data_IF_343626648399
#
_entry.id   IF_343626648399
#
_cell.length_a   1.000
_cell.length_b   1.000
_cell.length_c   1.000
_cell.angle_alpha   90.00
_cell.angle_beta   90.00
_cell.angle_gamma   90.00
#
_symmetry.space_group_name_H-M   'P 1'
#
loop_
_entity.id
_entity.type
_entity.pdbx_description
1 polymer ?
#
# COMPACT_ATOMS: atom_id res chain seq x y z
N UNK A 1 -57.89 -2.01 -9.58
CA UNK A 1 -56.88 -2.00 -8.39
C UNK A 1 -55.58 -2.21 -9.45
N UNK A 2 -54.82 -1.77 -9.75
CA UNK A 2 -53.48 -1.95 -10.44
C UNK A 2 -52.87 -2.18 -9.10
N UNK A 3 -51.67 -3.72 -9.30
CA UNK A 3 -50.84 -3.68 -8.53
C UNK A 3 -49.36 -3.10 -9.01
N UNK A 4 -48.55 -1.97 -8.94
CA UNK A 4 -47.53 -1.60 -9.64
C UNK A 4 -46.13 -2.68 -8.94
N UNK A 5 -45.47 -3.12 -9.50
CA UNK A 5 -44.26 -3.77 -9.51
C UNK A 5 -43.05 -2.96 -8.83
N UNK A 6 -42.55 -3.01 -7.97
CA UNK A 6 -41.65 -2.41 -7.56
C UNK A 6 -40.12 -2.97 -8.23
N UNK A 7 -39.31 -2.25 -8.80
CA UNK A 7 -38.49 -3.09 -9.32
C UNK A 7 -37.38 -3.05 -8.18
N UNK A 8 -36.56 -4.03 -8.44
CA UNK A 8 -35.71 -5.30 -7.24
C UNK A 8 -34.85 -4.28 -7.82
N UNK A 9 -33.94 -3.53 -6.73
CA UNK A 9 -33.24 -2.33 -6.54
C UNK A 9 -31.63 -2.70 -6.40
N UNK A 10 -31.26 -4.43 -6.46
CA UNK A 10 -30.35 -4.80 -6.01
C UNK A 10 -29.24 -4.72 -7.63
N UNK A 11 -29.24 -4.55 -8.20
CA UNK A 11 -28.26 -4.67 -9.61
C UNK A 11 -27.63 -3.61 -9.29
N UNK A 12 -25.64 -3.58 -8.46
CA UNK A 12 -24.75 -3.25 -8.57
C UNK A 12 -24.45 -2.39 -9.72
N UNK A 13 -24.71 -1.25 -10.44
CA UNK A 13 -24.11 -0.67 -11.69
C UNK A 13 -22.68 -1.88 -11.96
N UNK A 14 -22.97 -2.42 -13.14
CA UNK A 14 -21.64 -2.97 -13.75
C UNK A 14 -20.80 -1.90 -14.23
N UNK A 15 -20.14 -1.66 -14.23
CA UNK A 15 -19.13 -0.59 -14.86
C UNK A 15 -18.43 -1.64 -15.40
N UNK A 16 -18.57 -0.80 -16.88
CA UNK A 16 -18.02 -1.80 -17.94
C UNK A 16 -16.51 -1.64 -18.14
N UNK A 17 -15.54 -2.88 -17.51
CA UNK A 17 -14.23 -3.05 -17.87
C UNK A 17 -13.81 -2.62 -18.84
N UNK A 18 -13.63 -1.15 -19.05
CA UNK A 18 -12.66 -1.13 -20.24
C UNK A 18 -11.31 -1.38 -19.70
N UNK A 19 -10.54 -1.93 -20.25
CA UNK A 19 -8.95 -2.93 -19.73
C UNK A 19 -9.08 -3.97 -19.30
N UNK A 20 -8.23 -4.85 -19.66
CA UNK A 20 -8.14 -5.99 -18.84
C UNK A 20 -7.25 -6.02 -17.34
N UNK A 21 -8.91 -6.83 -17.19
CA UNK A 21 -8.62 -6.99 -15.62
C UNK A 21 -7.29 -7.72 -14.98
N UNK A 22 -6.65 -6.33 -14.34
CA UNK A 22 -5.57 -6.85 -13.53
C UNK A 22 -5.91 -8.18 -12.18
N UNK A 23 -4.85 -8.83 -12.63
CA UNK A 23 -5.17 -9.84 -11.93
C UNK A 23 -4.24 -9.43 -10.18
N UNK A 24 -4.80 -10.54 -9.11
CA UNK A 24 -4.49 -10.18 -7.95
C UNK A 24 -2.98 -10.12 -7.73
N UNK A 25 -2.18 -10.74 -8.54
CA UNK A 25 -0.96 -10.74 -8.21
C UNK A 25 -0.32 -9.25 -8.86
N UNK A 26 -0.65 -8.79 -9.96
CA UNK A 26 -0.39 -7.87 -10.75
C UNK A 26 -0.48 -6.26 -10.01
N UNK A 27 -1.56 -6.70 -9.01
CA UNK A 27 -2.12 -5.36 -7.93
C UNK A 27 -0.97 -5.53 -7.31
N UNK A 28 -0.61 -6.83 -6.59
CA UNK A 28 0.51 -6.83 -5.64
C UNK A 28 1.59 -6.20 -6.13
N UNK A 29 1.56 -6.38 -6.92
CA UNK A 29 3.03 -5.81 -7.48
C UNK A 29 3.16 -4.44 -8.03
N UNK A 30 2.01 -3.79 -8.25
CA UNK A 30 2.51 -2.91 -8.13
C UNK A 30 1.92 -1.30 -6.93
N UNK A 31 1.64 -2.59 -6.00
CA UNK A 31 1.17 -1.65 -4.76
C UNK A 31 2.89 -2.10 -4.06
N UNK A 32 3.39 -2.57 -3.97
CA UNK A 32 4.52 -2.59 -3.65
C UNK A 32 5.88 -1.74 -4.25
N UNK A 33 5.32 -1.56 -5.60
CA UNK A 33 6.32 -0.53 -6.61
C UNK A 33 5.89 1.15 -6.06
N UNK A 34 4.75 1.28 -5.74
CA UNK A 34 4.22 2.04 -5.51
C UNK A 34 5.24 2.64 -4.32
N UNK A 35 4.70 1.30 -2.66
CA UNK A 35 5.38 1.58 -1.29
C UNK A 35 6.68 1.99 -1.67
N UNK A 36 7.37 1.15 -2.63
CA UNK A 36 8.86 1.43 -2.18
C UNK A 36 9.29 3.31 -2.97
N UNK A 37 8.36 3.46 -4.27
CA UNK A 37 8.77 4.69 -4.40
C UNK A 37 8.46 6.13 -3.25
N UNK A 38 7.15 5.81 -3.02
CA UNK A 38 6.69 6.10 -1.77
C UNK A 38 8.06 6.50 -0.39
N UNK A 39 8.96 5.20 -0.31
CA UNK A 39 10.16 5.43 0.36
C UNK A 39 11.12 6.17 -0.05
N UNK A 40 11.45 6.10 -1.59
CA UNK A 40 12.27 6.73 -1.88
C UNK A 40 12.27 8.54 -1.98
N UNK A 41 11.17 9.00 -2.22
CA UNK A 41 10.44 10.29 -2.58
C UNK A 41 10.29 11.25 -1.53
N UNK A 42 10.12 10.26 -0.16
CA UNK A 42 9.79 10.76 1.25
C UNK A 42 11.07 10.94 2.12
N UNK A 43 10.97 12.11 3.18
CA UNK A 43 12.14 11.80 3.92
C UNK A 43 11.82 11.05 5.06
N UNK A 44 13.15 10.61 5.42
CA UNK A 44 13.08 9.40 6.64
C UNK A 44 11.97 9.44 7.88
N UNK A 45 11.76 11.20 8.30
CA UNK A 45 11.16 11.36 9.08
C UNK A 45 9.30 10.84 9.26
N UNK A 46 9.03 11.04 8.14
CA UNK A 46 8.03 11.01 7.44
C UNK A 46 7.19 9.53 7.28
N UNK A 47 8.69 8.70 7.26
CA UNK A 47 8.10 7.05 7.15
C UNK A 47 7.22 6.30 8.78
N UNK A 48 6.12 5.35 7.64
CA UNK A 48 5.45 4.57 8.48
C UNK A 48 6.10 3.83 8.83
N UNK A 49 5.71 2.68 9.91
CA UNK A 49 6.14 1.71 11.16
C UNK A 49 6.50 0.59 9.57
N UNK A 50 5.25 0.58 8.94
CA UNK A 50 5.13 -0.85 7.71
C UNK A 50 6.09 -0.67 6.83
N UNK A 51 6.68 0.77 6.51
CA UNK A 51 7.67 1.36 5.38
C UNK A 51 9.02 1.05 6.27
N UNK A 52 9.08 1.55 7.37
CA UNK A 52 10.77 1.38 8.40
C UNK A 52 10.54 -0.39 8.82
N UNK A 53 9.30 -1.03 8.40
CA UNK A 53 10.13 -3.12 8.85
C UNK A 53 9.94 -3.57 7.45
N UNK A 54 9.77 -2.35 5.98
CA UNK A 54 10.06 -3.17 4.51
C UNK A 54 11.34 -3.06 4.12
N UNK A 55 11.77 -2.13 4.68
CA UNK A 55 13.44 -1.38 4.67
C UNK A 55 13.84 -2.68 5.49
N UNK A 56 13.65 -2.57 6.57
CA UNK A 56 14.66 -3.51 7.33
C UNK A 56 15.00 -4.84 7.14
N UNK A 57 13.65 -5.53 6.74
CA UNK A 57 13.13 -7.03 5.85
C UNK A 57 13.77 -6.98 5.22
N UNK A 58 13.95 -5.91 3.93
CA UNK A 58 13.59 -6.60 2.43
C UNK A 58 14.77 -6.60 1.95
N UNK A 59 15.27 -7.80 1.28
CA UNK A 59 16.26 -8.45 0.43
C UNK A 59 17.06 -7.39 -0.10
N UNK A 60 16.07 -6.25 -0.65
CA UNK A 60 16.73 -4.95 -1.73
C UNK A 60 17.30 -4.02 -1.05
N UNK A 61 17.72 -3.98 0.50
CA UNK A 61 18.33 -2.98 0.74
C UNK A 61 19.60 -3.78 1.44
N UNK A 62 21.25 -2.91 1.24
CA UNK A 62 21.91 -4.00 1.94
C UNK A 62 21.67 -4.07 2.97
N UNK A 63 22.66 -4.56 4.05
CA UNK A 63 22.52 -4.53 5.93
C UNK A 63 24.04 -3.47 6.17
N UNK A 64 23.15 -2.92 7.15
CA UNK A 64 23.71 -1.11 8.04
C UNK A 64 23.80 -0.14 6.38
N UNK A 65 22.99 -0.21 5.44
CA UNK A 65 22.74 0.89 4.55
C UNK A 65 22.08 2.08 5.31
N UNK A 66 22.50 3.47 4.65
CA UNK A 66 21.78 4.41 5.52
C UNK A 66 20.74 4.40 5.76
N UNK A 67 19.96 4.26 4.77
CA UNK A 67 17.98 3.51 4.59
C UNK A 67 17.84 2.69 5.41
N UNK A 68 18.60 1.55 6.01
CA UNK A 68 18.59 0.61 7.10
C UNK A 68 18.52 1.46 8.56
N UNK A 69 20.01 2.37 8.28
CA UNK A 69 20.24 3.06 9.74
C UNK A 69 18.70 4.39 10.34
N UNK A 70 18.42 4.93 8.55
CA UNK A 70 17.29 5.64 9.08
C UNK A 70 16.07 5.21 9.62
N UNK A 71 15.39 3.86 9.02
CA UNK A 71 14.75 3.05 9.50
C UNK A 71 14.36 2.64 11.14
N UNK A 72 15.66 2.61 11.33
CA UNK A 72 15.55 1.95 12.57
C UNK A 72 15.20 3.06 13.68
N UNK A 73 15.92 4.27 13.27
CA UNK A 73 15.39 5.85 13.87
C UNK A 73 14.41 5.99 14.23
N UNK A 74 13.53 5.86 13.40
CA UNK A 74 12.43 6.25 12.65
C UNK A 74 11.48 5.15 13.60
N UNK A 75 11.43 4.15 13.72
CA UNK A 75 11.01 2.72 14.10
C UNK A 75 10.96 3.33 15.72
N UNK A 76 12.34 3.61 16.45
CA UNK A 76 12.52 4.18 17.43
C UNK A 76 11.63 5.16 17.97
N UNK A 77 11.30 6.22 16.86
CA UNK A 77 10.84 7.92 17.43
C UNK A 77 9.00 7.34 17.67
N UNK A 78 8.48 6.75 16.17
CA UNK A 78 7.15 5.71 16.41
C UNK A 78 7.04 4.83 17.59
N UNK A 79 7.89 4.42 18.04
CA UNK A 79 7.65 3.73 19.71
C UNK A 79 7.92 3.97 20.54
N UNK A 80 8.29 5.48 20.82
CA UNK A 80 8.70 6.01 22.05
C UNK A 80 10.29 5.27 22.61
N UNK A 81 10.83 4.85 22.05
CA UNK A 81 12.00 4.47 21.99
C UNK A 81 13.23 5.61 22.62
N UNK A 82 12.66 6.30 21.97
CA UNK A 82 13.88 7.59 21.85
C UNK A 82 13.60 8.93 22.24
#
# INVERSE_FOLDING_TARGET
>A
MTQQTLPDSRKKPGRPATGKARTAVQRKRDQRARDMTAIFEADSDSWTEAQCLAILTGARFPKNSPLQKAAWIQIGKLRLFM
#
